data_IF_005939735591
#
_entry.id   IF_005939735591
#
_cell.length_a   1.000
_cell.length_b   1.000
_cell.length_c   1.000
_cell.angle_alpha   90.00
_cell.angle_beta   90.00
_cell.angle_gamma   90.00
#
_symmetry.space_group_name_H-M   'P 1'
#
loop_
_entity.id
_entity.type
_entity.pdbx_description
1 polymer ?
#
# COMPACT_ATOMS: atom_id res chain seq x y z
N UNK A 1 9.77 -8.85 -4.37
CA UNK A 1 9.55 -7.95 -4.38
C UNK A 1 8.41 -7.13 -3.42
N UNK A 2 8.28 -5.89 -3.26
CA UNK A 2 7.27 -5.62 -2.24
C UNK A 2 5.81 -5.29 -2.62
N UNK A 3 4.73 -5.57 -2.07
CA UNK A 3 3.41 -4.99 -2.50
C UNK A 3 3.16 -3.87 -1.93
N UNK A 4 2.92 -2.45 -2.08
CA UNK A 4 2.40 -1.71 -1.15
C UNK A 4 0.75 -1.49 -1.77
N UNK A 5 -0.14 -1.47 -0.82
CA UNK A 5 -1.36 -1.44 -0.64
C UNK A 5 -1.84 0.85 0.06
N UNK A 6 -2.22 1.21 -0.95
CA UNK A 6 -2.23 2.49 -0.91
C UNK A 6 -4.08 2.60 -1.04
N UNK A 7 -4.19 4.27 -0.34
CA UNK A 7 -5.25 5.32 -0.76
C UNK A 7 -4.96 6.33 -1.64
N UNK A 8 -6.01 6.85 -1.91
CA UNK A 8 -5.84 8.25 -2.35
C UNK A 8 -6.00 9.04 -1.28
N UNK A 9 -5.47 10.78 -1.48
CA UNK A 9 -5.44 11.39 -0.75
C UNK A 9 -4.78 10.96 0.95
N UNK A 10 -3.67 10.05 1.04
CA UNK A 10 -3.05 9.54 2.12
C UNK A 10 -1.72 10.19 2.19
N UNK A 11 -1.38 10.83 3.15
CA UNK A 11 0.19 11.14 3.06
C UNK A 11 0.72 10.10 3.45
N UNK A 12 0.81 9.55 4.34
CA UNK A 12 1.73 8.12 5.00
C UNK A 12 2.35 7.67 3.75
N UNK A 13 1.03 7.34 2.91
CA UNK A 13 0.97 6.20 1.69
C UNK A 13 2.58 7.34 0.64
N UNK A 14 2.30 8.37 0.24
CA UNK A 14 3.05 9.27 0.13
C UNK A 14 4.55 8.79 0.86
N UNK A 15 4.70 9.36 1.63
CA UNK A 15 6.22 9.07 2.17
C UNK A 15 6.47 7.44 1.99
N UNK A 16 5.58 6.87 2.17
CA UNK A 16 6.25 5.38 2.54
C UNK A 16 6.50 4.54 0.82
N UNK A 17 6.10 5.24 -0.02
CA UNK A 17 6.42 5.21 -1.59
C UNK A 17 7.83 5.69 -1.81
N UNK A 18 8.00 7.09 -1.10
CA UNK A 18 9.08 7.98 -0.98
C UNK A 18 10.40 7.07 -0.61
N UNK A 19 10.37 6.95 0.50
CA UNK A 19 10.81 5.94 1.08
C UNK A 19 11.71 4.87 0.47
N UNK A 20 10.71 3.93 -0.22
CA UNK A 20 10.82 2.68 -0.84
C UNK A 20 11.71 3.55 -2.50
N UNK A 21 11.40 4.57 -2.83
CA UNK A 21 11.78 4.78 -4.24
C UNK A 21 13.45 5.22 -3.53
N UNK A 22 14.17 5.81 -2.58
CA UNK A 22 14.92 6.02 -2.10
C UNK A 22 16.03 5.06 -1.57
N UNK A 23 15.32 4.21 -1.04
CA UNK A 23 16.26 2.87 -0.61
C UNK A 23 16.57 2.18 -2.14
N UNK A 24 16.08 2.46 -3.33
CA UNK A 24 15.78 2.13 -4.39
C UNK A 24 15.15 0.38 -4.13
N UNK A 25 14.59 0.03 -3.34
CA UNK A 25 13.40 -0.84 -3.80
C UNK A 25 12.42 -0.97 -4.50
N UNK A 26 12.00 -2.39 -5.11
CA UNK A 26 10.84 -2.26 -6.41
C UNK A 26 9.54 -2.71 -5.91
N UNK A 27 8.83 -1.68 -6.04
CA UNK A 27 7.40 -2.80 -5.16
C UNK A 27 6.59 -2.14 -6.40
N UNK A 28 5.21 -2.77 -6.30
CA UNK A 28 4.35 -3.02 -6.89
C UNK A 28 3.17 -2.22 -6.12
N UNK A 29 2.56 -0.99 -6.23
CA UNK A 29 1.49 -0.27 -5.85
C UNK A 29 0.20 -1.10 -6.23
N UNK A 30 -0.70 -1.29 -5.03
CA UNK A 30 -2.44 -1.26 -5.36
C UNK A 30 -3.47 -0.53 -4.14
N UNK A 31 -3.90 0.72 -5.30
CA UNK A 31 -4.77 1.17 -4.85
C UNK A 31 -5.87 0.63 -4.28
N UNK A 32 -6.42 1.11 -2.76
CA UNK A 32 -7.94 0.26 -2.62
C UNK A 32 -8.70 1.35 -2.91
N UNK A 33 -8.66 2.00 -3.60
CA UNK A 33 -9.53 2.70 -4.30
C UNK A 33 -9.77 2.47 -5.77
N UNK A 34 -9.20 1.52 -6.20
CA UNK A 34 -9.30 0.74 -8.07
C UNK A 34 -9.54 -0.66 -7.24
N UNK A 35 -9.04 -1.45 -6.31
CA UNK A 35 -9.21 -2.74 -6.45
C UNK A 35 -10.07 -3.16 -4.90
N UNK A 36 -11.29 -3.47 -5.09
CA UNK A 36 -12.10 -3.52 -4.44
C UNK A 36 -11.73 -5.12 -3.69
N UNK A 37 -11.44 -6.00 -4.53
CA UNK A 37 -10.94 -7.13 -3.94
C UNK A 37 -9.37 -7.21 -2.99
N UNK A 38 -8.51 -6.49 -2.95
CA UNK A 38 -7.58 -5.97 -2.58
C UNK A 38 -8.42 -5.40 -0.72
N UNK A 39 -8.90 -4.82 -1.27
CA UNK A 39 -9.73 -3.81 0.08
C UNK A 39 -10.46 -5.20 0.90
N UNK A 40 -11.32 -6.06 0.34
CA UNK A 40 -11.84 -6.75 1.38
C UNK A 40 -10.57 -7.85 1.92
N UNK A 41 -9.73 -7.98 1.14
CA UNK A 41 -8.43 -9.19 1.47
C UNK A 41 -8.31 -8.37 2.77
N UNK A 42 -7.44 -7.01 2.94
CA UNK A 42 -6.95 -6.35 3.73
C UNK A 42 -7.95 -6.19 4.72
N UNK A 43 -9.21 -6.27 4.78
CA UNK A 43 -9.94 -5.64 5.94
C UNK A 43 -10.26 -7.64 6.61
N UNK A 44 -10.69 -8.62 5.56
CA UNK A 44 -10.38 -9.64 6.28
C UNK A 44 -9.31 -10.10 7.25
N UNK A 45 -7.99 -9.80 7.08
CA UNK A 45 -6.79 -9.48 7.17
C UNK A 45 -6.42 -8.66 8.40
N UNK A 46 -7.73 -7.74 8.84
CA UNK A 46 -8.08 -7.44 10.28
C UNK A 46 -6.78 -6.02 9.77
N UNK A 47 -6.51 -5.54 8.52
CA UNK A 47 -5.54 -4.53 8.21
C UNK A 47 -6.16 -3.28 7.92
N UNK A 48 -6.43 -2.07 9.23
CA UNK A 48 -7.47 -1.41 9.01
C UNK A 48 -6.92 0.11 8.40
N UNK A 49 -5.86 -0.16 8.10
CA UNK A 49 -4.83 1.28 7.88
C UNK A 49 -3.61 0.97 6.69
N UNK A 50 -3.64 3.01 6.08
CA UNK A 50 -2.52 2.32 4.84
C UNK A 50 -1.36 3.50 5.20
N UNK A 51 -0.56 2.94 4.61
CA UNK A 51 -0.39 2.51 3.63
C UNK A 51 0.04 0.70 4.46
N UNK A 52 -0.27 -0.16 3.36
CA UNK A 52 0.04 -2.05 4.04
C UNK A 52 1.14 -2.32 3.14
N UNK A 53 2.08 -2.70 3.50
CA UNK A 53 3.59 -3.07 2.88
C UNK A 53 3.89 -4.23 3.27
N UNK A 54 3.97 -5.22 2.21
CA UNK A 54 4.11 -7.03 2.28
C UNK A 54 5.19 -7.59 1.35
N UNK A 55 6.23 -8.04 1.79
CA UNK A 55 7.44 -8.76 0.89
C UNK A 55 6.67 -9.88 0.53
#
# INVERSE_FOLDING_TARGET
MYTIYTQNSCGYCHMAKNLLNEQKIDFIEISLDHDQEARVMLKEMKCRTVPQIFN
#
